data_IF_105383777440
#
_entry.id   IF_105383777440
#
_cell.length_a   1.000
_cell.length_b   1.000
_cell.length_c   1.000
_cell.angle_alpha   90.00
_cell.angle_beta   90.00
_cell.angle_gamma   90.00
#
_symmetry.space_group_name_H-M   'P 1'
#
loop_
_entity.id
_entity.type
_entity.pdbx_description
1 polymer ?
#
# COMPACT_ATOMS: atom_id res chain seq x y z
N UNK A 1 -54.59 -22.39 -12.83
CA UNK A 1 -54.14 -23.19 -12.18
C UNK A 1 -52.68 -23.66 -11.96
N UNK A 2 -51.95 -22.61 -10.72
CA UNK A 2 -51.03 -23.21 -10.07
C UNK A 2 -50.03 -22.21 -8.99
N UNK A 3 -51.57 -21.73 -8.05
CA UNK A 3 -51.05 -20.98 -6.83
C UNK A 3 -50.23 -22.22 -5.79
N UNK A 4 -48.80 -21.87 -6.16
CA UNK A 4 -47.53 -22.36 -5.21
C UNK A 4 -48.22 -21.88 -3.60
N UNK A 5 -48.50 -23.48 -3.04
CA UNK A 5 -48.74 -22.99 -1.77
C UNK A 5 -47.16 -23.56 -0.66
N UNK A 6 -46.71 -21.99 -0.05
CA UNK A 6 -45.96 -21.56 0.53
C UNK A 6 -45.88 -22.81 1.55
N UNK A 7 -45.38 -23.56 2.35
CA UNK A 7 -45.61 -23.79 3.58
C UNK A 7 -45.46 -23.53 4.65
N UNK A 8 -45.73 -22.92 5.58
CA UNK A 8 -45.43 -22.87 7.36
C UNK A 8 -43.98 -21.59 7.74
N UNK A 9 -44.05 -20.34 7.40
CA UNK A 9 -43.38 -19.30 8.00
C UNK A 9 -42.89 -19.36 9.39
N UNK A 10 -43.22 -20.11 10.26
CA UNK A 10 -43.66 -20.87 11.90
C UNK A 10 -42.31 -20.48 12.51
N UNK A 11 -41.50 -21.28 12.12
CA UNK A 11 -40.97 -22.16 11.90
C UNK A 11 -38.66 -21.55 11.55
N UNK A 12 -39.00 -21.17 10.79
CA UNK A 12 -37.73 -20.85 9.80
C UNK A 12 -36.65 -19.82 10.65
N UNK A 13 -37.45 -18.92 11.60
CA UNK A 13 -36.62 -18.19 12.37
C UNK A 13 -35.88 -18.79 13.52
N UNK A 14 -36.55 -19.91 14.28
CA UNK A 14 -36.14 -20.71 15.06
C UNK A 14 -35.14 -21.43 14.91
N UNK A 15 -34.88 -22.57 14.13
CA UNK A 15 -34.07 -23.31 13.15
C UNK A 15 -32.63 -22.23 13.06
N UNK A 16 -32.78 -20.89 12.45
CA UNK A 16 -31.88 -19.89 12.18
C UNK A 16 -31.42 -19.35 13.32
N UNK A 17 -32.25 -18.87 14.37
CA UNK A 17 -31.63 -18.63 15.94
C UNK A 17 -30.72 -20.09 16.47
N UNK A 18 -31.34 -21.02 16.76
CA UNK A 18 -30.36 -21.97 16.85
C UNK A 18 -29.41 -21.95 16.29
N UNK A 19 -29.26 -22.28 14.97
CA UNK A 19 -28.08 -22.09 13.96
C UNK A 19 -26.51 -21.07 14.07
N UNK A 20 -26.95 -19.77 14.34
CA UNK A 20 -26.61 -18.82 14.98
C UNK A 20 -25.95 -19.12 16.09
N UNK A 21 -26.77 -19.17 17.33
CA UNK A 21 -26.78 -20.09 18.21
C UNK A 21 -25.21 -20.75 18.66
N UNK A 22 -25.33 -21.84 17.88
CA UNK A 22 -24.92 -23.10 17.33
C UNK A 22 -23.34 -22.40 17.13
N UNK A 23 -23.27 -21.48 16.19
CA UNK A 23 -22.01 -20.85 15.52
C UNK A 23 -21.74 -20.06 16.68
N UNK A 24 -22.21 -19.05 17.16
CA UNK A 24 -21.86 -18.29 18.07
C UNK A 24 -20.80 -19.14 19.47
N UNK A 25 -21.29 -20.52 19.36
CA UNK A 25 -20.95 -21.05 21.00
C UNK A 25 -19.88 -21.80 20.02
N UNK A 26 -19.55 -22.34 19.04
CA UNK A 26 -18.47 -22.80 18.75
C UNK A 26 -17.38 -21.68 18.16
N UNK A 27 -17.40 -20.50 18.43
CA UNK A 27 -16.68 -19.50 17.99
C UNK A 27 -16.10 -19.42 19.28
N UNK A 28 -17.01 -18.60 19.92
CA UNK A 28 -16.99 -18.36 21.54
C UNK A 28 -15.97 -19.78 21.89
N UNK A 29 -16.49 -20.57 22.35
CA UNK A 29 -15.92 -22.17 22.66
C UNK A 29 -14.42 -22.30 22.46
N UNK A 30 -14.58 -22.06 20.77
CA UNK A 30 -13.26 -22.42 20.10
C UNK A 30 -11.87 -21.81 21.06
N UNK A 31 -11.51 -20.81 21.59
CA UNK A 31 -11.11 -20.00 21.87
C UNK A 31 -10.39 -20.81 23.47
N UNK A 32 -11.52 -21.23 24.29
CA UNK A 32 -11.34 -22.27 25.65
C UNK A 32 -11.28 -23.47 25.47
N UNK A 33 -11.17 -24.19 23.88
CA UNK A 33 -11.42 -25.67 23.83
C UNK A 33 -10.18 -26.09 24.70
N UNK A 34 -9.15 -26.15 24.57
CA UNK A 34 -7.96 -26.65 25.54
C UNK A 34 -8.05 -26.36 27.23
N UNK A 35 -8.84 -25.24 27.71
CA UNK A 35 -9.15 -25.13 28.79
C UNK A 35 -10.64 -25.95 29.81
N UNK A 36 -11.56 -25.84 28.29
CA UNK A 36 -12.20 -26.55 28.17
C UNK A 36 -12.00 -28.66 28.82
N UNK A 37 -11.32 -28.63 27.58
CA UNK A 37 -10.71 -30.33 28.03
C UNK A 37 -9.64 -30.62 29.12
N UNK A 38 -8.87 -29.70 29.43
CA UNK A 38 -8.24 -29.53 30.72
C UNK A 38 -9.15 -29.72 31.93
N UNK A 39 -10.43 -28.43 32.20
CA UNK A 39 -11.03 -28.68 33.05
C UNK A 39 -11.80 -30.49 33.25
N UNK A 40 -12.06 -30.85 32.12
CA UNK A 40 -13.01 -31.66 31.94
C UNK A 40 -12.12 -33.23 32.44
N UNK A 41 -10.58 -33.09 32.30
CA UNK A 41 -9.72 -34.29 32.24
C UNK A 41 -9.59 -34.04 34.23
N UNK A 42 -9.52 -32.82 34.73
CA UNK A 42 -9.29 -32.81 36.04
C UNK A 42 -10.98 -32.88 36.87
N UNK A 43 -11.91 -32.73 36.33
CA UNK A 43 -13.22 -33.26 36.83
C UNK A 43 -13.55 -34.82 36.85
N UNK A 44 -13.24 -35.70 35.57
CA UNK A 44 -12.83 -37.24 35.65
C UNK A 44 -12.00 -37.39 36.77
N UNK A 45 -11.12 -36.77 36.64
CA UNK A 45 -9.55 -37.63 37.81
C UNK A 45 -10.25 -37.19 39.06
N UNK A 46 -10.11 -35.72 39.49
CA UNK A 46 -11.33 -35.78 40.94
C UNK A 46 -12.21 -36.90 41.03
N UNK A 47 -13.24 -37.03 40.17
CA UNK A 47 -14.64 -37.95 40.45
C UNK A 47 -13.67 -39.37 40.76
N UNK A 48 -12.67 -39.50 39.85
CA UNK A 48 -11.93 -41.20 39.90
C UNK A 48 -11.33 -41.29 41.77
N UNK A 49 -10.84 -40.08 41.99
CA UNK A 49 -9.89 -40.30 43.21
C UNK A 49 -11.30 -39.90 44.33
N UNK A 50 -12.07 -39.35 44.27
CA UNK A 50 -13.11 -39.58 44.69
C UNK A 50 -13.50 -40.80 45.07
N UNK A 51 -13.97 -41.50 44.10
CA UNK A 51 -14.49 -42.99 43.85
C UNK A 51 -13.35 -43.54 44.82
N UNK A 52 -12.31 -43.62 44.60
CA UNK A 52 -11.14 -44.56 45.25
C UNK A 52 -11.15 -44.35 47.07
N UNK A 53 -11.37 -43.14 47.05
CA UNK A 53 -11.55 -42.63 48.56
C UNK A 53 -12.57 -42.89 48.86
N UNK A 54 -14.00 -43.13 48.63
CA UNK A 54 -15.01 -44.09 49.09
C UNK A 54 -14.94 -45.28 49.50
N UNK A 55 -14.00 -46.12 48.36
CA UNK A 55 -13.71 -47.40 48.56
C UNK A 55 -12.85 -47.75 49.41
N UNK A 56 -11.75 -47.22 49.48
CA UNK A 56 -10.96 -47.23 50.71
C UNK A 56 -11.55 -46.81 52.27
N UNK A 57 -12.22 -45.97 52.19
CA UNK A 57 -13.11 -45.88 53.45
C UNK A 57 -14.12 -47.01 53.51
N UNK A 58 -14.65 -47.50 52.69
CA UNK A 58 -15.26 -49.12 52.91
C UNK A 58 -14.39 -50.11 53.42
N UNK A 59 -13.17 -50.29 52.70
CA UNK A 59 -12.23 -51.34 53.27
C UNK A 59 -11.75 -50.86 54.47
N UNK A 60 -11.44 -49.94 55.14
CA UNK A 60 -11.08 -49.69 56.72
C UNK A 60 -12.30 -49.78 57.31
N UNK A 61 -13.55 -49.54 57.23
CA UNK A 61 -14.29 -49.96 57.58
C UNK A 61 -15.16 -51.28 58.22
N UNK A 62 -14.45 -52.68 56.79
CA UNK A 62 -14.63 -53.52 57.08
C UNK A 62 -13.31 -54.07 57.28
N UNK A 63 -12.25 -53.43 57.64
CA UNK A 63 -11.20 -54.50 58.50
C UNK A 63 -11.26 -53.91 59.59
N UNK A 64 -11.67 -52.86 59.90
CA UNK A 64 -12.20 -52.40 61.86
C UNK A 64 -13.60 -53.63 62.23
N UNK A 65 -14.23 -53.80 61.04
CA UNK A 65 -15.24 -54.99 61.73
C UNK A 65 -14.51 -56.31 61.82
N UNK A 66 -13.64 -56.46 61.22
CA UNK A 66 -12.90 -57.91 61.12
C UNK A 66 -11.92 -57.84 62.17
N UNK A 67 -11.63 -56.95 62.70
CA UNK A 67 -10.60 -56.89 63.88
C UNK A 67 -11.52 -56.80 65.31
N UNK A 68 -12.65 -55.96 65.06
CA UNK A 68 -13.35 -56.14 66.34
C UNK A 68 -14.10 -57.86 66.69
N UNK A 69 -14.21 -58.28 65.04
CA UNK A 69 -14.72 -60.10 65.39
C UNK A 69 -13.61 -60.86 66.02
N UNK A 70 -12.33 -60.40 65.52
CA UNK A 70 -11.03 -60.79 66.37
C UNK A 70 -10.65 -60.79 67.37
N UNK A 71 -10.74 -59.02 67.80
CA UNK A 71 -10.95 -59.06 69.34
C UNK A 71 -11.93 -59.60 70.17
N UNK A 72 -13.10 -60.19 69.95
CA UNK A 72 -14.12 -60.23 70.18
C UNK A 72 -13.66 -61.95 70.85
N UNK A 73 -13.14 -62.88 69.70
CA UNK A 73 -12.86 -64.24 69.99
C UNK A 73 -11.44 -64.21 70.94
N UNK A 74 -10.57 -63.31 70.97
CA UNK A 74 -9.68 -63.22 71.97
C UNK A 74 -9.84 -63.01 73.33
N UNK A 75 -11.15 -62.39 73.81
CA UNK A 75 -11.41 -62.46 75.34
C UNK A 75 -12.14 -63.79 75.53
N UNK A 76 -12.34 -64.72 74.99
CA UNK A 76 -12.97 -66.10 75.62
C UNK A 76 -12.01 -67.06 75.78
N UNK A 77 -10.78 -66.97 75.68
CA UNK A 77 -9.66 -68.01 76.28
C UNK A 77 -8.86 -67.48 77.35
N UNK A 78 -9.33 -67.33 78.48
CA UNK A 78 -8.04 -67.29 79.65
C UNK A 78 -9.07 -68.10 80.71
N UNK A 79 -8.82 -69.19 81.30
CA UNK A 79 -8.85 -69.77 82.58
C UNK A 79 -7.99 -71.44 81.91
N UNK A 80 -6.95 -71.74 82.98
CA UNK A 80 -6.02 -72.76 82.96
C UNK A 80 -4.73 -72.81 83.61
N UNK A 81 -4.68 -72.80 85.12
CA UNK A 81 -3.65 -72.83 85.62
C UNK A 81 -3.14 -74.11 85.39
N UNK A 82 -1.50 -73.96 85.68
CA UNK A 82 -0.73 -75.27 85.35
C UNK A 82 0.92 -74.00 85.53
N UNK A 83 1.71 -74.75 86.89
CA UNK A 83 3.28 -74.11 87.00
C UNK A 83 3.80 -75.15 86.31
N UNK A 84 5.10 -74.93 85.21
CA UNK A 84 6.31 -75.26 85.66
C UNK A 84 7.69 -75.00 84.48
N UNK A 85 8.53 -74.39 85.08
CA UNK A 85 9.32 -73.56 84.07
C UNK A 85 9.33 -71.86 83.90
N UNK A 86 9.62 -70.92 84.65
CA UNK A 86 10.25 -69.65 84.19
C UNK A 86 10.72 -70.03 82.51
N UNK A 87 9.99 -69.58 80.82
CA UNK A 87 10.97 -69.68 79.89
C UNK A 87 11.88 -68.12 80.36
N UNK A 88 12.92 -68.77 80.68
CA UNK A 88 13.87 -68.08 79.91
C UNK A 88 13.65 -66.09 79.74
N UNK A 89 14.09 -65.83 80.88
CA UNK A 89 14.74 -64.02 80.65
C UNK A 89 15.19 -63.63 79.43
N UNK A 90 16.20 -64.68 78.68
CA UNK A 90 16.77 -64.74 77.76
C UNK A 90 15.91 -64.70 76.42
N UNK A 91 14.42 -65.43 76.39
CA UNK A 91 13.70 -65.70 75.82
C UNK A 91 12.97 -64.33 75.17
N UNK A 92 12.52 -63.86 76.30
CA UNK A 92 11.90 -62.66 76.01
C UNK A 92 12.76 -61.64 76.04
N UNK A 93 13.53 -61.56 75.98
CA UNK A 93 14.92 -60.69 75.69
C UNK A 93 15.66 -60.87 74.60
N UNK A 94 15.23 -62.00 73.57
CA UNK A 94 15.58 -62.49 71.93
C UNK A 94 14.51 -61.29 71.58
N UNK A 95 13.44 -61.70 71.76
CA UNK A 95 12.41 -61.16 71.27
C UNK A 95 12.16 -59.48 71.51
N UNK A 96 12.38 -59.16 72.11
CA UNK A 96 12.73 -57.68 71.92
C UNK A 96 13.86 -57.43 71.50
N UNK A 97 14.91 -57.78 71.67
CA UNK A 97 16.25 -57.44 70.57
C UNK A 97 15.72 -57.94 69.06
N UNK A 98 15.08 -59.10 68.71
CA UNK A 98 14.48 -59.29 67.60
C UNK A 98 13.58 -58.08 66.94
N UNK A 99 12.67 -57.54 67.90
CA UNK A 99 11.93 -56.06 67.57
C UNK A 99 12.70 -54.74 67.47
N UNK A 100 13.71 -54.93 68.21
CA UNK A 100 14.24 -53.40 67.89
C UNK A 100 15.65 -53.77 66.99
N UNK A 101 15.89 -54.64 66.69
CA UNK A 101 16.43 -54.94 65.12
C UNK A 101 15.08 -54.78 63.91
N UNK A 102 14.03 -54.90 64.01
CA UNK A 102 13.09 -54.99 63.31
C UNK A 102 12.59 -53.66 62.65
N UNK A 103 12.55 -52.57 63.83
CA UNK A 103 12.19 -51.22 63.95
C UNK A 103 13.21 -50.72 63.70
N UNK A 104 14.84 -50.93 63.96
CA UNK A 104 15.78 -50.18 63.15
C UNK A 104 16.41 -50.60 61.77
N UNK A 105 15.30 -51.31 61.60
CA UNK A 105 15.65 -52.14 59.61
C UNK A 105 14.38 -50.91 58.93
N UNK A 106 13.23 -50.69 60.05
CA UNK A 106 11.96 -49.82 59.06
C UNK A 106 12.39 -48.58 59.33
N UNK A 107 13.05 -48.50 60.72
CA UNK A 107 13.62 -46.89 60.46
C UNK A 107 14.61 -46.35 59.13
N UNK A 108 15.46 -47.26 59.37
CA UNK A 108 16.41 -47.22 57.54
C UNK A 108 15.79 -47.16 56.54
N UNK A 109 14.45 -48.01 56.13
CA UNK A 109 13.95 -47.98 54.87
C UNK A 109 13.02 -46.91 54.72
N UNK A 110 12.55 -45.97 56.28
CA UNK A 110 11.94 -45.26 56.21
C UNK A 110 13.26 -44.01 55.92
N UNK A 111 14.23 -44.00 56.10
CA UNK A 111 14.95 -42.98 55.60
C UNK A 111 15.67 -42.70 54.26
N UNK A 112 15.46 -44.21 54.01
CA UNK A 112 15.70 -44.40 52.80
C UNK A 112 14.87 -43.86 51.41
N UNK A 113 13.52 -44.11 51.66
CA UNK A 113 12.16 -43.70 51.00
C UNK A 113 12.31 -42.25 51.17
N UNK A 114 12.71 -41.31 52.48
CA UNK A 114 12.57 -39.98 52.57
C UNK A 114 13.98 -39.59 51.73
N UNK A 115 14.80 -40.13 51.48
CA UNK A 115 15.84 -39.62 50.69
C UNK A 115 15.54 -39.87 49.23
N UNK A 116 14.86 -41.06 48.63
CA UNK A 116 14.24 -41.07 47.38
C UNK A 116 12.80 -40.33 47.25
N UNK A 117 12.29 -39.66 47.90
CA UNK A 117 11.12 -38.74 47.51
C UNK A 117 11.76 -37.34 47.49
N UNK A 118 13.26 -37.16 48.43
CA UNK A 118 13.66 -35.68 48.05
C UNK A 118 14.17 -35.92 46.61
N UNK A 119 14.90 -36.63 46.32
CA UNK A 119 15.86 -36.51 45.05
C UNK A 119 14.66 -36.53 43.95
N UNK A 120 13.25 -37.28 44.11
CA UNK A 120 12.60 -37.27 43.25
C UNK A 120 11.48 -35.66 43.03
N UNK A 121 11.50 -34.83 44.14
CA UNK A 121 10.98 -33.96 44.43
C UNK A 121 12.30 -32.61 43.68
N UNK A 122 13.55 -32.70 44.01
CA UNK A 122 14.32 -32.09 42.86
C UNK A 122 14.16 -31.83 41.56
N UNK A 123 14.12 -33.31 41.22
CA UNK A 123 14.33 -33.91 39.78
C UNK A 123 12.69 -33.29 39.66
N UNK A 124 11.64 -33.35 39.80
CA UNK A 124 10.75 -32.57 39.52
C UNK A 124 10.58 -31.02 39.19
N UNK A 125 11.34 -30.20 40.40
CA UNK A 125 11.43 -28.89 40.79
C UNK A 125 12.43 -28.56 39.25
N UNK A 126 13.70 -29.26 38.77
CA UNK A 126 14.46 -28.38 38.05
C UNK A 126 13.11 -28.87 36.55
N UNK A 127 12.44 -30.16 36.47
CA UNK A 127 12.27 -30.39 35.34
C UNK A 127 11.10 -29.29 35.19
N UNK A 128 10.08 -28.39 36.58
CA UNK A 128 9.24 -27.37 36.71
C UNK A 128 10.03 -26.08 35.78
N UNK A 129 10.95 -25.96 36.49
CA UNK A 129 11.75 -24.90 35.83
C UNK A 129 12.52 -25.12 34.41
N UNK A 130 12.65 -26.08 34.19
CA UNK A 130 12.95 -26.43 32.37
C UNK A 130 11.42 -25.27 31.77
N UNK A 131 10.41 -26.14 32.09
CA UNK A 131 8.97 -25.76 31.48
C UNK A 131 8.70 -24.29 31.91
N UNK A 132 8.89 -23.74 32.63
CA UNK A 132 8.84 -22.21 32.97
C UNK A 132 9.87 -21.41 32.22
N UNK A 133 11.02 -22.06 31.80
CA UNK A 133 12.03 -21.26 31.10
C UNK A 133 11.63 -21.67 29.47
N UNK A 134 11.24 -22.64 29.16
CA UNK A 134 10.41 -22.66 27.94
C UNK A 134 8.96 -22.07 27.70
N UNK A 135 8.26 -22.02 28.55
CA UNK A 135 7.19 -20.84 28.64
C UNK A 135 7.37 -19.35 28.13
N UNK A 136 8.41 -18.85 29.14
CA UNK A 136 8.56 -17.66 28.75
C UNK A 136 9.75 -17.59 27.61
N UNK A 137 9.96 -18.14 27.22
CA UNK A 137 11.08 -18.14 25.29
C UNK A 137 9.77 -18.18 24.45
N UNK A 138 8.81 -18.72 24.66
CA UNK A 138 7.75 -18.73 23.62
C UNK A 138 6.62 -17.57 23.83
N UNK A 139 6.45 -17.29 24.98
CA UNK A 139 6.19 -16.32 25.45
C UNK A 139 6.12 -14.65 24.42
N UNK A 140 7.27 -14.46 24.77
CA UNK A 140 8.71 -13.44 24.14
C UNK A 140 8.41 -13.82 22.60
N UNK A 141 8.71 -15.01 22.43
CA UNK A 141 8.57 -15.12 20.60
C UNK A 141 7.06 -14.86 20.20
N UNK A 142 5.94 -14.98 20.94
CA UNK A 142 4.69 -14.96 20.50
C UNK A 142 4.24 -13.35 20.89
N UNK A 143 5.00 -12.83 21.56
CA UNK A 143 4.56 -11.02 22.08
C UNK A 143 5.38 -10.66 20.64
N UNK A 144 6.62 -11.16 20.60
CA UNK A 144 7.41 -10.63 19.33
C UNK A 144 6.71 -10.63 18.06
N UNK A 145 5.87 -12.03 17.36
CA UNK A 145 4.85 -12.41 16.63
C UNK A 145 3.62 -11.16 16.76
N UNK A 146 3.01 -11.12 17.86
CA UNK A 146 1.71 -10.45 17.86
C UNK A 146 2.59 -8.74 17.82
N UNK A 147 3.72 -8.53 17.44
CA UNK A 147 3.73 -6.66 17.92
C UNK A 147 4.27 -6.99 15.96
N UNK A 148 4.84 -7.70 15.52
CA UNK A 148 4.61 -8.04 14.05
C UNK A 148 3.08 -7.83 13.31
N UNK A 149 2.66 -8.50 13.82
CA UNK A 149 1.17 -8.84 13.08
C UNK A 149 0.57 -7.30 13.42
N UNK A 150 -0.07 -7.08 15.00
CA UNK A 150 -0.08 -4.97 14.61
C UNK A 150 0.99 -4.33 13.70
N UNK A 151 1.95 -4.29 13.25
CA UNK A 151 2.41 -3.57 12.59
C UNK A 151 1.78 -3.66 11.21
N UNK A 152 1.94 -4.94 11.10
CA UNK A 152 1.45 -5.28 9.60
C UNK A 152 -0.31 -5.16 9.30
N UNK A 153 -1.04 -4.98 10.04
CA UNK A 153 -2.13 -4.50 9.96
C UNK A 153 -2.35 -2.69 9.83
N UNK A 154 -1.32 -1.93 10.58
CA UNK A 154 -1.67 -1.09 10.36
C UNK A 154 -0.69 -0.74 8.64
N UNK A 155 -0.03 -1.44 8.32
CA UNK A 155 0.73 -1.05 6.87
C UNK A 155 -0.84 -1.47 5.66
N UNK A 156 -1.23 -2.52 6.47
CA UNK A 156 -2.38 -3.15 5.38
C UNK A 156 -3.44 -1.85 5.33
N UNK A 157 -3.86 -1.21 6.75
CA UNK A 157 -4.89 0.01 6.86
C UNK A 157 -4.19 1.54 6.18
N UNK A 158 -2.88 1.43 5.86
CA UNK A 158 -2.11 2.76 5.22
C UNK A 158 -2.44 2.78 4.05
N UNK A 159 -2.06 1.28 3.02
CA UNK A 159 -2.13 1.08 1.50
C UNK A 159 -3.37 1.05 1.28
N UNK A 160 -4.64 0.53 2.41
CA UNK A 160 -5.61 1.10 1.88
C UNK A 160 -6.76 2.22 1.95
N UNK A 161 -5.93 3.11 2.59
CA UNK A 161 -5.95 4.65 2.75
C UNK A 161 -5.75 5.34 1.68
N UNK A 162 -4.83 5.11 0.96
CA UNK A 162 -3.56 5.04 -0.08
C UNK A 162 -4.48 4.62 -1.39
N UNK A 163 -4.50 3.34 -1.81
CA UNK A 163 -5.71 3.07 -2.61
C UNK A 163 -7.44 3.55 -2.66
N UNK A 164 -7.82 3.67 -1.96
CA UNK A 164 -9.02 4.85 -1.71
C UNK A 164 -8.52 6.45 -2.15
N UNK A 165 -6.89 6.95 -2.13
CA UNK A 165 -7.10 8.14 -2.56
C UNK A 165 -6.56 8.20 -3.76
N UNK A 166 -5.98 7.01 -4.55
CA UNK A 166 -5.68 7.16 -6.00
C UNK A 166 -7.17 6.75 -6.90
N UNK A 167 -7.92 5.92 -6.04
CA UNK A 167 -9.06 5.91 -6.55
C UNK A 167 -9.92 7.57 -6.68
N UNK A 168 -10.16 8.29 -6.01
CA UNK A 168 -10.70 9.38 -6.08
C UNK A 168 -9.80 10.22 -7.03
N UNK A 169 -8.65 10.14 -6.62
CA UNK A 169 -7.68 11.02 -7.95
C UNK A 169 -7.75 10.66 -9.48
N UNK A 170 -8.20 8.89 -9.55
CA UNK A 170 -8.59 8.54 -11.27
C UNK A 170 -9.98 9.07 -11.24
N UNK A 171 -10.95 9.09 -10.27
CA UNK A 171 -11.77 9.57 -10.40
C UNK A 171 -12.27 11.20 -11.22
N UNK A 172 -11.56 12.19 -10.43
CA UNK A 172 -11.29 13.15 -10.79
C UNK A 172 -11.12 13.76 -12.08
N UNK A 173 -9.81 12.70 -12.39
CA UNK A 173 -9.20 12.72 -13.79
C UNK A 173 -10.12 12.40 -14.77
N UNK A 174 -10.94 11.26 -14.57
CA UNK A 174 -11.93 11.20 -15.65
C UNK A 174 -12.50 12.04 -16.27
N UNK A 175 -13.00 12.78 -14.57
CA UNK A 175 -14.19 13.37 -14.87
C UNK A 175 -13.87 15.25 -15.71
N UNK A 176 -12.79 15.30 -15.40
CA UNK A 176 -12.00 16.57 -15.79
C UNK A 176 -11.99 15.85 -17.44
N UNK A 177 -11.65 14.56 -17.73
CA UNK A 177 -11.57 14.35 -19.16
C UNK A 177 -12.47 14.39 -20.07
N UNK A 178 -13.54 14.28 -19.64
CA UNK A 178 -15.23 14.16 -19.64
C UNK A 178 -15.34 15.57 -19.98
N UNK A 179 -15.27 16.58 -18.89
CA UNK A 179 -15.52 17.83 -19.05
C UNK A 179 -14.59 18.35 -20.55
N UNK A 180 -13.50 18.03 -20.68
CA UNK A 180 -12.61 18.44 -21.55
C UNK A 180 -13.12 17.91 -22.59
N UNK A 181 -13.36 16.86 -23.36
CA UNK A 181 -14.11 16.19 -24.24
C UNK A 181 -15.23 17.44 -24.54
N UNK A 182 -16.64 17.52 -23.49
CA UNK A 182 -17.74 18.27 -23.92
C UNK A 182 -16.61 19.45 -24.68
N UNK A 183 -16.00 20.48 -23.69
CA UNK A 183 -15.37 21.39 -24.49
C UNK A 183 -14.72 21.56 -26.08
N UNK A 184 -14.44 20.17 -26.28
CA UNK A 184 -14.00 20.24 -27.62
C UNK A 184 -14.80 19.79 -28.49
N UNK A 185 -15.62 19.24 -28.74
CA UNK A 185 -17.00 18.94 -28.93
C UNK A 185 -17.82 20.56 -29.38
N UNK A 186 -18.01 21.22 -28.21
CA UNK A 186 -18.32 22.27 -28.67
C UNK A 186 -17.80 23.54 -29.62
N UNK A 187 -16.41 23.55 -28.97
CA UNK A 187 -15.39 24.13 -29.77
C UNK A 187 -15.51 23.61 -31.61
N UNK A 188 -15.49 22.34 -31.60
CA UNK A 188 -15.96 21.91 -33.25
C UNK A 188 -16.81 22.47 -33.72
N UNK A 189 -18.21 22.52 -32.99
CA UNK A 189 -19.61 23.01 -33.38
C UNK A 189 -19.35 24.08 -33.95
N UNK A 190 -18.97 25.10 -33.11
CA UNK A 190 -18.08 26.93 -33.62
C UNK A 190 -17.56 26.76 -34.75
N UNK A 191 -16.61 25.98 -34.60
CA UNK A 191 -15.46 26.07 -36.25
C UNK A 191 -15.84 25.34 -37.12
N UNK A 192 -17.39 24.53 -37.20
CA UNK A 192 -18.26 23.91 -37.87
C UNK A 192 -18.97 25.06 -38.38
N UNK A 193 -19.49 26.07 -37.37
CA UNK A 193 -20.65 27.13 -37.81
C UNK A 193 -20.02 28.55 -38.69
N UNK A 194 -18.79 28.69 -38.39
CA UNK A 194 -17.62 29.72 -38.68
C UNK A 194 -17.58 29.46 -40.01
N UNK A 195 -16.83 28.20 -40.11
CA UNK A 195 -16.98 27.18 -41.78
C UNK A 195 -18.16 27.47 -42.68
N UNK A 196 -18.81 27.16 -43.06
CA UNK A 196 -20.14 27.08 -42.53
C UNK A 196 -20.44 29.26 -43.25
N UNK A 197 -20.48 29.85 -42.39
CA UNK A 197 -20.69 31.08 -42.73
C UNK A 197 -20.03 31.86 -43.28
N UNK A 198 -18.15 30.87 -43.60
CA UNK A 198 -17.34 31.86 -44.51
C UNK A 198 -17.86 31.71 -45.64
N UNK A 199 -18.10 29.99 -46.15
CA UNK A 199 -18.83 29.06 -46.96
C UNK A 199 -19.65 30.27 -47.64
N UNK A 200 -20.48 30.72 -47.41
CA UNK A 200 -21.84 31.05 -47.46
C UNK A 200 -21.11 33.14 -48.00
N UNK A 201 -20.41 33.46 -47.29
CA UNK A 201 -19.83 34.84 -47.42
C UNK A 201 -19.30 34.29 -48.59
N UNK A 202 -18.09 33.45 -49.08
CA UNK A 202 -17.51 33.21 -50.35
C UNK A 202 -18.42 32.84 -51.70
N UNK A 203 -19.66 32.40 -51.43
CA UNK A 203 -20.53 31.71 -52.09
C UNK A 203 -21.56 33.13 -52.79
N UNK A 204 -22.11 34.20 -51.96
CA UNK A 204 -22.04 35.22 -51.94
C UNK A 204 -20.86 36.28 -52.80
N UNK A 205 -19.57 36.37 -52.35
CA UNK A 205 -19.35 37.13 -52.98
C UNK A 205 -18.83 36.96 -54.68
N UNK A 206 -18.78 35.16 -55.24
CA UNK A 206 -19.41 34.96 -56.13
C UNK A 206 -20.17 35.04 -56.99
N UNK A 207 -21.20 34.97 -56.88
CA UNK A 207 -22.51 35.25 -57.24
C UNK A 207 -22.23 37.12 -57.47
N UNK A 208 -22.05 37.96 -56.37
CA UNK A 208 -21.53 39.57 -56.79
C UNK A 208 -20.84 39.37 -57.84
N UNK A 209 -19.30 38.75 -57.96
CA UNK A 209 -18.91 39.04 -59.06
C UNK A 209 -19.32 38.64 -60.59
N UNK A 210 -20.20 37.72 -60.56
CA UNK A 210 -20.76 37.00 -61.67
C UNK A 210 -21.78 37.98 -62.12
N UNK A 211 -22.31 38.59 -61.60
CA UNK A 211 -23.45 39.68 -61.89
C UNK A 211 -22.75 40.72 -62.65
N UNK A 212 -21.34 41.62 -61.65
CA UNK A 212 -21.32 42.41 -62.43
C UNK A 212 -20.58 41.91 -63.29
N UNK A 213 -19.62 40.75 -63.78
CA UNK A 213 -19.30 40.26 -64.93
C UNK A 213 -19.91 40.51 -66.21
N UNK A 214 -21.88 39.56 -65.86
CA UNK A 214 -22.34 39.56 -66.76
C UNK A 214 -22.93 41.14 -66.93
N UNK A 215 -23.22 42.42 -65.82
CA UNK A 215 -23.01 43.65 -66.35
C UNK A 215 -22.30 44.24 -67.12
N UNK A 216 -20.65 43.84 -67.14
CA UNK A 216 -20.02 44.59 -67.57
C UNK A 216 -20.00 43.86 -69.43
N UNK A 217 -19.93 42.95 -69.73
CA UNK A 217 -20.74 41.81 -70.82
C UNK A 217 -21.10 43.03 -71.58
N UNK A 218 -22.57 42.98 -70.49
CA UNK A 218 -23.99 43.94 -71.30
C UNK A 218 -23.43 45.17 -72.27
N UNK A 219 -22.65 45.59 -70.90
CA UNK A 219 -21.85 46.93 -71.15
C UNK A 219 -21.13 46.72 -72.58
N UNK A 220 -20.26 46.36 -72.71
CA UNK A 220 -19.69 46.10 -73.85
C UNK A 220 -20.17 45.28 -75.08
N UNK A 221 -21.44 44.15 -74.85
CA UNK A 221 -22.04 44.17 -76.05
C UNK A 221 -23.23 45.31 -76.50
N UNK A 222 -23.34 46.23 -75.86
CA UNK A 222 -24.02 47.60 -76.45
C UNK A 222 -23.13 48.61 -77.00
N UNK A 223 -21.77 48.35 -76.10
CA UNK A 223 -20.28 49.19 -76.68
C UNK A 223 -20.40 48.85 -78.13
N UNK A 224 -20.64 47.45 -78.01
CA UNK A 224 -20.02 46.76 -79.45
C UNK A 224 -21.45 47.04 -80.51
N UNK A 225 -22.35 46.63 -80.76
CA UNK A 225 -23.69 47.10 -81.26
C UNK A 225 -23.68 48.46 -81.42
N UNK A 226 -23.75 49.47 -80.74
CA UNK A 226 -23.49 50.77 -80.53
C UNK A 226 -22.04 51.45 -81.70
N UNK A 227 -21.29 50.27 -81.83
CA UNK A 227 -20.47 51.17 -83.01
C UNK A 227 -20.54 51.20 -83.81
N UNK A 228 -21.86 50.49 -84.60
CA UNK A 228 -21.64 50.81 -86.01
C UNK A 228 -22.66 52.57 -86.11
N UNK A 229 -21.67 53.31 -85.84
CA UNK A 229 -21.52 54.61 -86.51
C UNK A 229 -20.49 55.61 -86.11
N UNK A 230 -19.28 56.09 -86.43
CA UNK A 230 -18.89 57.41 -86.32
C UNK A 230 -17.47 57.03 -86.29
N UNK A 231 -16.48 57.89 -86.56
CA UNK A 231 -15.12 57.29 -86.75
C UNK A 231 -14.46 58.39 -85.22
N UNK A 232 -14.99 58.26 -84.28
CA UNK A 232 -15.17 59.09 -83.64
C UNK A 232 -14.05 58.62 -82.10
N UNK A 233 -14.31 57.06 -81.78
CA UNK A 233 -14.27 55.86 -81.31
C UNK A 233 -12.74 55.43 -80.97
N UNK A 234 -12.24 55.31 -82.44
CA UNK A 234 -10.28 55.15 -82.11
C UNK A 234 -9.90 56.24 -81.14
N UNK A 235 -9.90 57.24 -80.55
CA UNK A 235 -9.67 58.47 -80.17
C UNK A 235 -9.38 58.01 -78.75
N UNK A 236 -10.92 57.73 -78.54
CA UNK A 236 -11.35 57.00 -77.10
C UNK A 236 -11.01 55.99 -76.57
N UNK A 237 -10.73 55.09 -77.43
CA UNK A 237 -10.44 53.91 -77.11
C UNK A 237 -8.49 54.14 -76.33
N UNK A 238 -7.77 55.17 -77.27
CA UNK A 238 -6.66 55.24 -76.80
C UNK A 238 -6.69 55.97 -74.95
N UNK A 239 -7.40 57.02 -75.13
CA UNK A 239 -7.73 57.53 -74.14
C UNK A 239 -8.00 56.58 -72.74
N UNK A 240 -8.74 55.47 -73.19
CA UNK A 240 -9.18 54.81 -71.83
C UNK A 240 -8.60 53.85 -72.11
N UNK A 241 -8.03 53.34 -72.62
CA UNK A 241 -6.67 52.42 -72.90
C UNK A 241 -5.44 52.93 -71.69
N UNK A 242 -5.06 54.35 -71.89
CA UNK A 242 -4.23 54.92 -71.47
C UNK A 242 -4.96 55.08 -69.43
N UNK A 243 -5.78 55.33 -69.24
CA UNK A 243 -6.59 55.24 -68.17
C UNK A 243 -6.66 54.13 -67.45
N UNK A 244 -6.64 52.85 -67.94
CA UNK A 244 -6.75 51.50 -67.92
C UNK A 244 -5.50 51.08 -67.16
N UNK A 245 -4.60 51.39 -68.03
CA UNK A 245 -3.42 51.26 -68.06
C UNK A 245 -2.90 51.93 -66.80
N UNK A 246 -3.03 52.88 -66.47
CA UNK A 246 -2.83 53.93 -65.20
C UNK A 246 -3.07 53.39 -63.62
N UNK A 247 -5.26 52.83 -64.02
CA UNK A 247 -5.65 52.07 -63.03
C UNK A 247 -4.94 50.66 -62.86
N UNK A 248 -4.42 49.84 -63.98
CA UNK A 248 -3.50 48.83 -63.43
C UNK A 248 -2.33 49.11 -62.53
N UNK A 249 -1.59 50.01 -63.30
CA UNK A 249 -0.45 50.28 -63.00
C UNK A 249 -0.47 50.86 -61.34
N UNK A 250 -2.00 51.71 -61.00
CA UNK A 250 -2.13 51.89 -59.31
C UNK A 250 -2.77 50.55 -58.66
N UNK A 251 -3.31 49.26 -59.01
CA UNK A 251 -3.86 48.51 -58.60
C UNK A 251 -1.84 47.70 -58.21
N UNK A 252 -1.25 47.42 -59.40
CA UNK A 252 -0.08 47.05 -58.95
C UNK A 252 0.45 47.74 -58.01
N UNK A 253 0.99 48.72 -57.98
CA UNK A 253 1.54 49.74 -56.61
C UNK A 253 0.73 49.58 -55.87
N UNK A 254 -0.62 49.67 -55.51
CA UNK A 254 -1.19 48.86 -54.36
C UNK A 254 -0.75 47.69 -53.65
N UNK A 255 -0.86 46.68 -54.41
CA UNK A 255 -0.08 45.58 -53.93
C UNK A 255 1.06 45.62 -53.49
N UNK A 256 1.96 46.46 -54.24
CA UNK A 256 3.57 46.05 -53.83
C UNK A 256 3.58 46.79 -52.50
N UNK A 257 2.68 47.94 -52.15
CA UNK A 257 2.94 48.87 -51.00
C UNK A 257 2.21 48.05 -50.15
N UNK A 258 1.07 46.93 -50.65
CA UNK A 258 0.62 46.46 -49.10
C UNK A 258 1.35 44.94 -49.42
N UNK A 259 1.98 44.39 -50.13
CA UNK A 259 3.25 43.34 -50.16
C UNK A 259 4.31 43.71 -49.12
N UNK A 260 4.66 45.21 -48.99
CA UNK A 260 5.76 45.41 -48.18
C UNK A 260 5.32 46.19 -46.75
N UNK A 261 4.29 46.35 -46.55
CA UNK A 261 3.30 46.42 -45.51
C UNK A 261 2.79 44.97 -45.04
N UNK A 262 4.60 44.09 -44.84
CA UNK A 262 4.12 42.88 -44.01
C UNK A 262 4.33 43.43 -42.45
N UNK A 263 2.55 43.42 -42.02
CA UNK A 263 2.88 44.02 -40.43
C UNK A 263 3.81 43.16 -39.92
N UNK A 264 4.79 42.89 -39.06
CA UNK A 264 5.07 42.01 -38.38
C UNK A 264 4.39 41.52 -36.99
N UNK A 265 3.63 40.24 -37.21
CA UNK A 265 2.77 40.57 -35.91
C UNK A 265 3.84 39.72 -34.83
N UNK A 266 4.87 40.67 -34.02
CA UNK A 266 5.12 40.10 -33.07
C UNK A 266 3.91 39.77 -32.51
N UNK A 267 3.83 38.35 -31.68
CA UNK A 267 2.98 37.82 -30.86
C UNK A 267 3.12 38.41 -28.95
N UNK A 268 3.07 39.44 -29.02
CA UNK A 268 4.11 40.06 -27.24
C UNK A 268 3.67 41.55 -27.83
N UNK A 269 2.40 42.48 -27.08
CA UNK A 269 2.47 44.06 -27.15
C UNK A 269 1.11 44.40 -26.92
N UNK A 270 -0.17 43.59 -26.34
CA UNK A 270 -1.45 44.02 -26.35
C UNK A 270 -2.09 43.68 -24.76
N UNK A 271 -1.81 43.68 -23.84
CA UNK A 271 -1.74 43.51 -22.44
C UNK A 271 -1.32 44.85 -22.02
N UNK A 272 -1.63 46.04 -22.41
CA UNK A 272 -2.03 47.32 -21.61
C UNK A 272 -2.43 47.08 -20.59
N UNK A 273 -1.74 47.69 -19.48
CA UNK A 273 -2.19 48.22 -17.87
C UNK A 273 -3.97 48.24 -18.16
N UNK A 274 -4.45 47.36 -17.58
CA UNK A 274 -6.00 47.51 -16.51
C UNK A 274 -5.66 47.36 -15.04
N UNK A 275 -5.38 48.53 -14.48
CA UNK A 275 -5.71 48.87 -13.16
C UNK A 275 -7.27 48.11 -13.13
N UNK A 276 -7.32 47.55 -11.42
CA UNK A 276 -8.20 47.53 -10.88
C UNK A 276 -10.01 47.25 -11.16
N UNK A 277 -9.62 45.50 -10.93
CA UNK A 277 -10.96 45.46 -10.91
C UNK A 277 -10.45 43.67 -10.31
N UNK A 278 -10.73 43.12 -9.01
CA UNK A 278 -10.38 41.88 -8.12
C UNK A 278 -10.06 40.54 -8.74
N UNK A 279 -9.40 40.25 -8.95
CA UNK A 279 -8.66 38.86 -9.65
C UNK A 279 -8.69 38.18 -8.27
N UNK A 280 -9.62 37.03 -7.90
CA UNK A 280 -9.42 36.08 -7.28
C UNK A 280 -8.15 35.33 -7.52
N UNK A 281 -7.44 34.70 -6.54
CA UNK A 281 -5.64 34.41 -6.17
C UNK A 281 -5.73 32.84 -6.63
N UNK A 282 -6.69 31.97 -7.49
CA UNK A 282 -6.62 31.00 -7.73
C UNK A 282 -6.36 30.83 -8.87
N UNK A 283 -5.40 30.43 -9.60
CA UNK A 283 -4.83 29.85 -11.08
C UNK A 283 -4.52 31.03 -11.89
N UNK A 284 -3.27 31.89 -11.49
CA UNK A 284 -2.64 32.30 -12.71
C UNK A 284 -1.38 31.35 -12.58
N UNK A 285 -1.33 30.55 -13.54
CA UNK A 285 -0.31 29.64 -13.79
C UNK A 285 0.45 30.57 -15.15
N UNK A 286 1.48 31.35 -14.53
CA UNK A 286 2.70 31.96 -15.63
C UNK A 286 3.05 30.52 -16.27
N UNK A 287 3.09 30.29 -17.61
CA UNK A 287 4.28 29.06 -17.68
C UNK A 287 5.32 29.87 -17.78
N UNK A 288 6.53 29.36 -17.21
CA UNK A 288 7.86 29.63 -17.59
C UNK A 288 8.33 30.07 -18.89
N UNK A 289 8.56 31.24 -19.63
CA UNK A 289 9.26 31.41 -21.05
C UNK A 289 10.65 31.50 -20.88
N UNK A 290 11.23 31.24 -19.76
CA UNK A 290 12.80 32.04 -19.65
C UNK A 290 13.60 30.69 -18.82
N UNK A 291 14.35 30.21 -19.05
CA UNK A 291 15.09 29.25 -17.85
C UNK A 291 15.58 29.96 -16.98
N UNK A 292 15.23 29.91 -15.56
CA UNK A 292 15.73 30.72 -14.56
C UNK A 292 17.37 30.42 -14.29
N UNK A 293 18.04 29.59 -14.49
CA UNK A 293 19.47 28.60 -13.83
C UNK A 293 19.52 27.77 -15.46
N UNK A 294 21.22 28.06 -15.53
CA UNK A 294 21.60 27.38 -16.36
C UNK A 294 23.22 26.61 -15.87
N UNK A 295 22.93 25.61 -15.59
CA UNK A 295 24.61 25.44 -15.22
C UNK A 295 25.29 23.82 -15.66
N UNK A 296 26.38 23.55 -15.80
CA UNK A 296 27.29 22.71 -16.35
C UNK A 296 27.11 20.94 -15.05
N UNK A 297 26.43 20.40 -14.83
CA UNK A 297 26.32 19.38 -13.66
C UNK A 297 27.22 17.93 -14.39
N UNK A 298 27.30 17.99 -15.51
CA UNK A 298 28.52 16.35 -15.48
C UNK A 298 29.10 16.88 -16.32
N UNK A 299 30.58 16.08 -16.88
CA UNK A 299 31.45 16.49 -17.74
C UNK A 299 30.84 15.89 -19.10
N UNK A 300 29.72 15.04 -19.06
CA UNK A 300 29.53 14.15 -20.00
C UNK A 300 27.91 14.16 -20.04
N UNK A 301 27.30 13.61 -21.02
CA UNK A 301 25.92 13.39 -21.30
C UNK A 301 24.99 13.05 -19.82
N UNK A 302 24.20 13.87 -19.73
CA UNK A 302 23.34 13.89 -18.00
C UNK A 302 21.91 12.89 -18.61
N UNK A 303 21.77 12.00 -18.42
CA UNK A 303 20.80 10.69 -18.85
C UNK A 303 19.54 10.66 -17.65
N UNK A 304 20.05 11.28 -16.68
CA UNK A 304 18.55 10.79 -15.15
C UNK A 304 18.46 12.24 -14.35
N UNK A 305 17.81 12.87 -13.95
CA UNK A 305 17.52 14.01 -13.03
C UNK A 305 16.30 13.93 -12.13
N UNK A 306 16.63 14.00 -11.02
CA UNK A 306 15.33 14.03 -9.93
C UNK A 306 15.32 14.77 -9.16
N UNK A 307 14.44 15.61 -8.50
CA UNK A 307 14.30 16.36 -7.61
C UNK A 307 13.71 15.07 -6.21
N UNK A 308 14.13 15.73 -5.15
CA UNK A 308 14.06 15.49 -3.88
C UNK A 308 12.58 15.60 -3.22
N UNK A 309 11.42 15.01 -2.83
CA UNK A 309 10.19 15.36 -2.28
C UNK A 309 10.41 16.08 -1.10
N UNK A 310 11.23 15.99 -0.32
CA UNK A 310 11.33 16.28 1.26
C UNK A 310 12.14 17.27 1.12
N UNK A 311 13.62 17.34 0.79
CA UNK A 311 14.13 18.28 0.74
C UNK A 311 14.54 19.09 -0.71
N UNK A 312 15.21 20.43 -0.62
CA UNK A 312 15.43 21.12 -1.54
C UNK A 312 16.87 20.71 -2.21
N UNK A 313 16.43 19.38 -2.69
CA UNK A 313 17.74 18.62 -3.36
C UNK A 313 17.53 17.99 -4.78
N UNK A 314 18.35 17.92 -5.87
CA UNK A 314 18.49 18.17 -6.93
C UNK A 314 19.73 16.40 -6.82
N UNK A 315 19.27 15.27 -7.62
CA UNK A 315 20.30 14.43 -7.93
C UNK A 315 20.21 14.63 -9.42
N UNK A 316 21.29 14.42 -10.07
CA UNK A 316 21.75 14.25 -11.60
C UNK A 316 22.73 12.98 -11.35
N UNK A 317 22.60 12.25 -13.01
CA UNK A 317 23.39 11.12 -13.28
C UNK A 317 23.90 11.17 -15.00
N UNK A 318 24.72 11.39 -14.97
CA UNK A 318 25.69 11.23 -16.02
C UNK A 318 26.17 9.62 -16.38
N UNK A 319 26.21 9.94 -18.10
CA UNK A 319 27.72 9.15 -18.21
C UNK A 319 28.99 9.57 -18.06
N UNK A 320 29.13 9.88 -17.11
CA UNK A 320 30.29 10.37 -16.09
C UNK A 320 30.80 9.42 -15.17
N UNK A 321 29.61 8.52 -15.39
CA UNK A 321 29.31 7.14 -14.39
C UNK A 321 29.29 8.01 -12.37
N UNK A 322 28.84 9.04 -12.07
CA UNK A 322 28.81 9.76 -11.60
C UNK A 322 27.06 10.45 -11.01
N UNK A 323 26.99 10.22 -9.90
CA UNK A 323 25.38 10.73 -9.33
C UNK A 323 25.89 11.68 -8.69
N UNK A 324 25.44 13.46 -9.20
CA UNK A 324 25.75 14.63 -8.57
C UNK A 324 24.66 15.38 -7.84
N UNK A 325 24.78 16.01 -6.72
CA UNK A 325 23.95 16.31 -5.61
C UNK A 325 23.86 17.34 -5.47
N UNK A 326 22.70 18.48 -5.78
CA UNK A 326 22.91 19.84 -6.00
C UNK A 326 21.31 20.42 -5.12
N UNK A 327 21.91 21.52 -4.36
CA UNK A 327 20.93 22.68 -3.98
C UNK A 327 20.64 23.79 -4.78
N UNK A 328 19.04 23.52 -4.96
CA UNK A 328 19.12 25.12 -5.99
C UNK A 328 17.86 25.71 -5.13
N UNK A 329 18.27 26.76 -5.64
CA UNK A 329 17.75 27.98 -4.58
C UNK A 329 16.57 29.08 -5.59
N UNK A 330 15.86 29.45 -4.65
CA UNK A 330 14.23 30.10 -5.44
C UNK A 330 14.98 31.18 -6.61
N UNK A 331 16.20 31.91 -6.89
CA UNK A 331 16.75 32.54 -7.25
C UNK A 331 17.33 31.64 -8.35
N UNK A 332 17.96 30.36 -8.22
CA UNK A 332 18.10 29.73 -9.49
C UNK A 332 20.31 29.54 -9.26
N UNK A 333 20.02 30.03 -8.03
CA UNK A 333 22.01 29.67 -7.39
C UNK A 333 22.01 28.13 -7.43
N UNK A 334 22.51 27.47 -7.85
CA UNK A 334 22.87 26.30 -7.96
C UNK A 334 23.93 26.12 -6.83
N UNK A 335 24.70 25.02 -5.74
CA UNK A 335 25.46 24.41 -4.81
C UNK A 335 25.76 22.89 -5.22
N UNK A 336 26.57 22.72 -5.50
CA UNK A 336 27.46 21.17 -5.19
C UNK A 336 27.48 20.60 -3.98
N UNK A 337 26.66 19.84 -3.69
CA UNK A 337 26.45 19.07 -1.90
C UNK A 337 27.54 17.95 -1.93
N UNK A 338 27.40 17.19 -2.88
CA UNK A 338 27.88 16.08 -3.22
C UNK A 338 27.90 15.21 -4.28
N UNK A 339 29.60 14.55 -4.43
CA UNK A 339 28.86 13.53 -5.52
C UNK A 339 29.35 11.80 -5.13
N UNK A 340 28.76 11.31 -5.83
CA UNK A 340 27.96 9.40 -5.19
C UNK A 340 29.14 9.62 -6.56
N UNK A 341 29.75 8.59 -6.06
CA UNK A 341 30.75 7.95 -6.90
C UNK A 341 30.83 5.85 -6.62
N UNK A 342 31.30 5.12 -7.41
CA UNK A 342 30.94 3.37 -7.91
C UNK A 342 30.66 2.90 -8.17
N UNK A 343 29.25 3.91 -9.34
CA UNK A 343 29.25 3.09 -10.68
C UNK A 343 29.83 2.84 -11.73
N UNK A 344 29.98 1.43 -12.31
CA UNK A 344 30.61 1.21 -13.17
C UNK A 344 30.45 1.76 -14.58
N UNK A 345 29.23 2.20 -15.11
CA UNK A 345 28.78 2.89 -16.32
C UNK A 345 27.67 3.97 -16.03
N UNK A 346 27.34 4.85 -17.28
CA UNK A 346 26.74 5.44 -17.28
C UNK A 346 25.36 5.49 -15.96
N UNK A 347 24.77 6.18 -15.47
CA UNK A 347 23.21 6.20 -14.43
C UNK A 347 22.59 6.37 -15.47
N UNK A 348 21.36 5.56 -15.40
CA UNK A 348 20.52 5.75 -16.63
C UNK A 348 18.99 6.54 -15.92
N UNK A 349 19.40 6.50 -14.57
CA UNK A 349 17.61 6.27 -14.03
C UNK A 349 18.45 6.32 -12.07
N UNK A 350 17.52 7.47 -11.94
CA UNK A 350 17.85 8.17 -10.17
C UNK A 350 16.30 7.76 -9.76
N UNK A 351 16.64 7.77 -7.98
CA UNK A 351 15.47 7.96 -7.57
C UNK A 351 15.56 7.93 -6.06
N UNK A 352 14.64 8.82 -5.63
CA UNK A 352 14.43 8.69 -4.02
C UNK A 352 13.77 7.84 -2.88
N UNK A 353 14.17 7.26 -2.10
CA UNK A 353 13.64 6.85 -0.94
C UNK A 353 12.40 8.45 -0.88
N UNK A 354 11.26 7.22 -0.06
CA UNK A 354 10.45 8.11 0.87
C UNK A 354 10.34 9.31 1.91
N UNK A 355 12.01 8.69 2.85
CA UNK A 355 12.13 9.31 3.62
C UNK A 355 13.45 10.35 3.55
N UNK A 356 14.03 10.51 2.02
CA UNK A 356 14.62 11.20 1.20
C UNK A 356 16.47 10.75 1.47
N UNK A 357 16.48 10.20 2.67
CA UNK A 357 17.84 9.62 3.17
C UNK A 357 18.62 8.95 2.35
N UNK A 358 17.79 7.96 1.26
CA UNK A 358 18.67 7.06 0.50
C UNK A 358 18.19 7.35 -1.24
N UNK A 359 19.39 7.23 -2.08
CA UNK A 359 19.30 7.53 -3.58
C UNK A 359 19.94 6.66 -3.85
N UNK A 360 18.59 5.95 -4.74
CA UNK A 360 18.90 4.51 -5.91
C UNK A 360 18.96 4.80 -6.79
N UNK A 361 20.24 4.17 -7.58
CA UNK A 361 20.75 4.78 -9.37
C UNK A 361 20.97 3.92 -9.48
N UNK A 362 20.38 3.43 -10.89
CA UNK A 362 20.41 2.15 -11.90
C UNK A 362 21.47 2.64 -12.67
N UNK A 363 22.73 1.37 -13.19
CA UNK A 363 23.47 2.12 -14.44
C UNK A 363 23.46 1.32 -15.49
N UNK A 364 24.00 1.09 -16.39
CA UNK A 364 24.22 0.34 -17.90
C UNK A 364 24.79 -0.91 -17.47
N UNK A 365 25.47 -0.79 -16.20
CA UNK A 365 26.64 -1.77 -15.86
C UNK A 365 25.85 -3.18 -15.71
N UNK A 366 24.05 -3.27 -15.65
CA UNK A 366 23.04 -3.86 -15.14
C UNK A 366 23.22 -4.18 -13.43
N UNK A 367 23.31 -2.99 -12.81
CA UNK A 367 23.75 -3.31 -11.57
C UNK A 367 22.96 -1.56 -11.05
N UNK A 368 22.22 -1.91 -9.97
CA UNK A 368 21.83 -1.05 -9.08
C UNK A 368 22.71 -0.71 -7.87
N UNK A 369 22.11 0.64 -7.34
CA UNK A 369 23.22 0.80 -6.40
C UNK A 369 22.75 2.14 -4.99
N UNK A 370 22.80 1.92 -3.85
CA UNK A 370 22.58 2.67 -3.18
C UNK A 370 23.13 3.72 -2.36
N UNK A 371 22.96 4.64 -1.81
CA UNK A 371 23.99 5.36 -1.26
C UNK A 371 22.63 6.08 -0.71
N UNK A 372 23.94 6.35 0.69
CA UNK A 372 23.06 7.37 2.26
C UNK A 372 23.48 9.24 1.15
N UNK A 373 22.56 9.94 1.16
CA UNK A 373 22.33 11.43 1.28
C UNK A 373 23.26 12.37 2.35
N UNK A 374 23.41 11.94 3.37
CA UNK A 374 24.00 12.39 4.57
C UNK A 374 25.53 12.17 4.93
N UNK A 375 25.69 10.76 4.48
CA UNK A 375 27.83 10.63 4.51
C UNK A 375 28.11 10.83 2.67
N UNK A 376 27.17 10.64 1.64
CA UNK A 376 27.95 10.70 0.27
C UNK A 376 28.38 9.17 0.25
N UNK A 377 28.38 8.14 0.97
CA UNK A 377 28.77 6.69 1.04
C UNK A 377 27.88 5.66 0.27
N UNK A 378 28.10 4.79 -0.61
CA UNK A 378 28.18 3.92 -1.38
C UNK A 378 27.42 3.02 -0.30
N UNK A 379 26.17 2.20 -0.20
CA UNK A 379 25.86 1.16 1.28
C UNK A 379 25.74 -0.26 0.72
N UNK A 380 24.98 -0.19 -0.27
CA UNK A 380 25.10 -1.61 -1.11
C UNK A 380 24.98 -1.75 -3.02
N UNK A 381 25.63 -2.65 -3.50
CA UNK A 381 25.91 -2.80 -4.68
C UNK A 381 24.94 -3.97 -5.24
N UNK A 382 23.71 -4.19 -5.72
CA UNK A 382 23.16 -5.25 -5.85
C UNK A 382 23.55 -5.51 -7.33
N UNK A 383 24.39 -6.56 -7.49
CA UNK A 383 24.71 -6.79 -9.16
C UNK A 383 23.24 -7.61 -9.46
N UNK A 384 22.57 -7.22 -10.56
CA UNK A 384 21.68 -8.17 -11.00
C UNK A 384 22.08 -9.34 -11.41
N UNK A 385 21.12 -10.26 -11.85
CA UNK A 385 22.15 -11.69 -12.69
C UNK A 385 22.27 -11.36 -13.70
N UNK A 386 23.39 -11.70 -14.03
CA UNK A 386 24.05 -12.04 -15.31
C UNK A 386 23.46 -12.79 -16.56
N UNK A 387 22.93 -12.01 -17.67
CA UNK A 387 21.91 -12.37 -18.60
C UNK A 387 22.26 -14.02 -18.71
N UNK A 388 21.44 -14.48 -19.33
CA UNK A 388 21.29 -16.04 -20.07
C UNK A 388 21.78 -16.47 -21.29
N UNK A 389 23.03 -17.53 -21.18
CA UNK A 389 23.04 -18.03 -22.43
C UNK A 389 22.29 -17.99 -23.79
#
# INVERSE_FOLDING_TARGET
MAASTTPVDGQFWRSTLILRLQNRNKSESYAFKDLIAFHNRLFESSNALRAENLQLSVQNEKLRLEHSASTDKASSDNSGNGSSKSPNRNEKVQVLEQKLLSLQEELTEMHRRKGENAQQLVDLNLKLQEKERQLQSKEASFSECQAENSSLKRDIQDYQTNIKKLENLNQIIRDEYQANQLAFAALEEKLRKTQDENRLLVERLVRYKSKDADKMNEDNENFLSGGSHNTTSSLLHTIDGLFSRKKQAKVQKELEDAAKESRAVSPESTFGDRGDLGANPFFASNVPSKAISKFEAHDQEINAVKWSSLERLVATGGADRKVKLWDISKGGQHESKGVLVGSNAAVMSIDFDSTGSLILGASNDFATRVWTVSDHRLRRASAGPSGPT
#
